data_IF_318807095904
#
_entry.id   IF_318807095904
#
_cell.length_a   1.000
_cell.length_b   1.000
_cell.length_c   1.000
_cell.angle_alpha   90.00
_cell.angle_beta   90.00
_cell.angle_gamma   90.00
#
_symmetry.space_group_name_H-M   'P 1'
#
loop_
_entity.id
_entity.type
_entity.pdbx_description
1 polymer ?
#
# COMPACT_ATOMS: atom_id res chain seq x y z
N UNK A 1 9.80 -16.79 24.49
CA UNK A 1 8.45 -16.64 24.81
C UNK A 1 7.35 -17.49 23.51
N UNK A 2 6.44 -18.12 24.76
CA UNK A 2 5.99 -19.10 23.80
C UNK A 2 4.05 -18.60 23.69
N UNK A 3 3.95 -17.98 22.55
CA UNK A 3 2.66 -16.78 22.67
C UNK A 3 1.62 -18.20 22.53
N UNK A 4 0.74 -17.77 23.07
CA UNK A 4 -0.37 -19.10 23.15
C UNK A 4 -1.51 -18.71 22.09
N UNK A 5 -1.17 -17.75 21.88
CA UNK A 5 -2.25 -17.07 20.41
C UNK A 5 -1.70 -15.71 19.95
N UNK A 6 -1.09 -16.37 18.99
CA UNK A 6 0.02 -15.14 18.24
C UNK A 6 -0.89 -14.85 17.16
N UNK A 7 -0.91 -12.98 17.23
CA UNK A 7 -2.00 -12.03 16.47
C UNK A 7 -3.15 -12.12 16.08
N UNK A 8 -3.97 -11.74 17.47
CA UNK A 8 -5.61 -11.62 17.93
C UNK A 8 -6.26 -11.00 16.58
N UNK A 9 -5.67 -9.83 16.44
CA UNK A 9 -6.24 -8.70 15.47
C UNK A 9 -6.32 -9.80 13.97
N UNK A 10 -5.53 -10.20 13.92
CA UNK A 10 -5.16 -11.07 12.50
C UNK A 10 -6.85 -12.55 12.35
N UNK A 11 -6.18 -13.33 13.27
CA UNK A 11 -7.14 -14.31 13.58
C UNK A 11 -8.76 -13.58 13.48
N UNK A 12 -9.25 -12.20 14.24
CA UNK A 12 -10.37 -11.89 14.39
C UNK A 12 -10.74 -11.04 12.92
N UNK A 13 -9.57 -10.54 12.02
CA UNK A 13 -9.81 -10.15 10.64
C UNK A 13 -10.30 -11.18 9.69
N UNK A 14 -9.81 -12.48 9.76
CA UNK A 14 -9.62 -13.76 8.80
C UNK A 14 -11.08 -14.10 9.36
N UNK A 15 -11.43 -14.44 10.79
CA UNK A 15 -12.60 -14.75 10.83
C UNK A 15 -13.74 -13.89 9.99
N UNK A 16 -13.99 -13.06 10.46
CA UNK A 16 -14.71 -11.52 9.72
C UNK A 16 -14.60 -11.78 8.12
N UNK A 17 -13.73 -12.01 8.01
CA UNK A 17 -13.31 -11.95 6.18
C UNK A 17 -14.17 -13.46 5.55
N UNK A 18 -14.13 -14.23 6.37
CA UNK A 18 -14.50 -15.88 6.10
C UNK A 18 -16.31 -15.88 6.20
N UNK A 19 -16.80 -14.93 7.32
CA UNK A 19 -18.42 -15.10 7.25
C UNK A 19 -18.66 -13.77 6.10
N UNK A 20 -18.00 -13.14 5.56
CA UNK A 20 -18.38 -11.86 4.87
C UNK A 20 -18.24 -12.75 3.67
N UNK A 21 -17.47 -13.46 3.44
CA UNK A 21 -17.18 -14.38 1.95
C UNK A 21 -18.62 -15.75 1.93
N UNK A 22 -18.73 -16.36 3.10
CA UNK A 22 -19.61 -17.38 3.15
C UNK A 22 -20.81 -16.90 3.45
N UNK A 23 -21.46 -15.71 3.27
CA UNK A 23 -22.62 -14.68 3.70
C UNK A 23 -23.61 -15.57 4.96
N UNK A 24 -22.91 -16.15 5.81
CA UNK A 24 -23.50 -17.42 7.04
C UNK A 24 -22.45 -16.99 7.89
N UNK A 25 -23.76 -16.81 8.99
CA UNK A 25 -23.28 -16.67 10.48
C UNK A 25 -23.88 -18.18 11.18
N UNK A 26 -23.89 -19.58 10.66
CA UNK A 26 -24.45 -20.69 11.30
C UNK A 26 -23.12 -20.99 12.10
N UNK A 27 -23.55 -21.88 13.13
CA UNK A 27 -22.37 -22.10 14.37
C UNK A 27 -21.28 -23.00 13.33
N UNK A 28 -22.10 -23.64 12.48
CA UNK A 28 -20.82 -24.67 11.59
C UNK A 28 -19.53 -23.67 10.87
N UNK A 29 -20.16 -22.74 9.93
CA UNK A 29 -19.26 -21.62 9.63
C UNK A 29 -18.77 -21.04 10.42
N UNK A 30 -18.86 -20.43 11.34
CA UNK A 30 -18.46 -19.83 12.43
C UNK A 30 -17.43 -21.01 13.31
N UNK A 31 -17.65 -21.76 13.43
CA UNK A 31 -16.92 -23.22 14.28
C UNK A 31 -15.32 -22.96 13.20
N UNK A 32 -15.75 -23.65 11.93
CA UNK A 32 -14.62 -24.05 10.60
C UNK A 32 -13.86 -23.04 10.50
N UNK A 33 -14.56 -21.63 10.40
CA UNK A 33 -14.07 -20.47 10.18
C UNK A 33 -12.64 -19.68 11.48
N UNK A 34 -13.44 -20.41 12.47
CA UNK A 34 -12.29 -19.65 13.40
C UNK A 34 -10.98 -20.58 13.51
N UNK A 35 -11.59 -21.91 13.08
CA UNK A 35 -9.94 -22.75 13.31
C UNK A 35 -9.24 -22.56 12.80
N UNK A 36 -9.93 -22.23 11.05
CA UNK A 36 -9.00 -21.75 9.58
C UNK A 36 -8.33 -20.38 10.35
N UNK A 37 -8.89 -19.57 10.68
CA UNK A 37 -8.03 -18.01 11.09
C UNK A 37 -7.41 -18.56 12.27
N UNK A 38 -7.43 -19.53 12.95
CA UNK A 38 -6.34 -19.63 14.13
C UNK A 38 -5.23 -20.34 13.97
N UNK A 39 -5.37 -21.25 12.76
CA UNK A 39 -4.46 -22.09 11.74
C UNK A 39 -3.40 -21.30 10.88
N UNK A 40 -4.35 -20.53 10.39
CA UNK A 40 -3.58 -18.87 9.42
C UNK A 40 -2.62 -18.25 10.39
N UNK A 41 -3.06 -17.80 11.30
CA UNK A 41 -2.47 -16.92 12.23
C UNK A 41 -1.19 -17.84 12.57
N UNK A 42 -1.36 -18.70 13.07
CA UNK A 42 -0.06 -19.90 13.89
C UNK A 42 1.05 -19.56 12.88
N UNK A 43 -0.12 -20.05 11.07
CA UNK A 43 0.88 -20.51 10.36
C UNK A 43 2.03 -19.28 10.16
N UNK A 44 1.52 -17.65 10.39
CA UNK A 44 2.19 -16.27 10.50
C UNK A 44 3.34 -16.34 10.80
N UNK A 45 3.54 -17.14 12.05
CA UNK A 45 4.74 -17.05 13.05
C UNK A 45 5.70 -17.26 12.44
N UNK A 46 5.57 -18.25 11.57
CA UNK A 46 6.96 -19.02 10.78
C UNK A 46 7.81 -17.71 10.21
N UNK A 47 6.50 -16.92 9.32
CA UNK A 47 6.87 -16.05 8.44
C UNK A 47 8.11 -14.42 9.51
N UNK A 48 7.47 -14.92 10.76
CA UNK A 48 8.78 -13.87 11.43
C UNK A 48 8.32 -12.14 10.62
N UNK A 49 7.27 -11.60 10.67
CA UNK A 49 7.03 -10.65 9.75
C UNK A 49 7.51 -9.23 10.80
N UNK A 50 8.24 -8.47 9.78
CA UNK A 50 8.69 -7.42 10.49
C UNK A 50 7.67 -6.63 11.26
N UNK A 51 7.76 -6.30 12.05
CA UNK A 51 6.98 -5.64 13.48
C UNK A 51 7.46 -4.19 13.19
N UNK A 52 6.31 -3.48 12.98
CA UNK A 52 6.17 -2.13 12.80
C UNK A 52 5.87 -1.62 13.83
N UNK A 53 6.48 -0.79 14.90
CA UNK A 53 5.86 0.39 16.03
C UNK A 53 4.90 1.50 15.54
N UNK A 54 3.60 0.99 15.50
CA UNK A 54 3.11 2.31 15.07
C UNK A 54 3.04 3.50 15.97
N UNK A 55 3.69 4.67 14.74
CA UNK A 55 3.88 6.24 15.35
C UNK A 55 2.80 6.54 15.76
N UNK A 56 2.35 7.92 14.77
CA UNK A 56 1.01 8.30 14.86
C UNK A 56 -0.40 7.69 14.32
N UNK A 57 -1.30 7.24 14.75
CA UNK A 57 -2.37 7.11 13.75
C UNK A 57 -3.48 8.15 13.07
N UNK A 58 -2.98 9.68 13.63
CA UNK A 58 -3.76 10.81 13.23
C UNK A 58 -3.33 10.84 11.60
N UNK A 59 -2.50 10.58 11.08
CA UNK A 59 -2.00 11.09 9.52
C UNK A 59 -2.50 10.20 8.72
N UNK A 60 -2.70 8.69 9.27
CA UNK A 60 -3.37 7.86 8.40
C UNK A 60 -4.87 8.37 7.83
N UNK A 61 -5.69 9.29 8.47
CA UNK A 61 -6.64 9.21 7.64
C UNK A 61 -6.57 10.46 6.92
N UNK A 62 -6.04 11.40 6.87
CA UNK A 62 -5.32 11.90 5.73
C UNK A 62 -4.29 12.05 4.63
N UNK A 63 -3.88 10.64 5.22
CA UNK A 63 -2.71 10.07 4.04
C UNK A 63 -4.16 9.28 2.88
N UNK A 64 -5.16 8.13 3.58
CA UNK A 64 -6.07 7.67 2.75
C UNK A 64 -7.10 9.08 2.28
N UNK A 65 -7.28 9.95 2.79
CA UNK A 65 -7.94 11.15 1.53
C UNK A 65 -7.24 11.09 0.58
N UNK A 66 -5.96 11.46 0.84
CA UNK A 66 -5.11 12.36 -0.59
C UNK A 66 -4.84 11.14 -1.02
N UNK A 67 -4.73 9.94 -0.58
CA UNK A 67 -4.61 8.67 -2.24
C UNK A 67 -5.56 8.82 -2.14
N UNK A 68 -6.81 8.54 -1.65
CA UNK A 68 -8.19 8.44 -2.73
C UNK A 68 -8.91 9.40 -3.76
N UNK A 69 -8.42 10.84 -3.40
CA UNK A 69 -8.67 11.61 -4.35
C UNK A 69 -7.44 11.44 -5.37
N UNK A 70 -6.22 10.76 -5.02
CA UNK A 70 -5.94 10.80 -6.27
C UNK A 70 -5.80 9.55 -7.37
N UNK A 71 -6.17 8.57 -6.85
CA UNK A 71 -6.84 7.80 -7.07
C UNK A 71 -8.44 8.24 -8.31
N UNK A 72 -9.06 8.82 -7.93
CA UNK A 72 -10.19 9.27 -8.15
C UNK A 72 -9.66 10.20 -10.28
N UNK A 73 -8.89 10.81 -9.87
CA UNK A 73 -8.33 11.83 -10.58
C UNK A 73 -7.16 10.99 -11.39
N UNK A 74 -6.51 9.86 -10.99
CA UNK A 74 -6.14 8.80 -12.19
C UNK A 74 -7.38 8.44 -13.01
N UNK A 75 -8.22 7.75 -12.56
CA UNK A 75 -9.20 6.97 -13.06
C UNK A 75 -10.00 8.17 -14.03
N UNK A 76 -9.99 9.16 -13.66
CA UNK A 76 -10.70 10.55 -15.00
C UNK A 76 -9.76 10.39 -15.86
N UNK A 77 -8.25 11.32 -15.30
CA UNK A 77 -7.13 11.19 -16.62
C UNK A 77 -7.41 10.27 -17.92
N UNK A 78 -7.30 9.05 -17.58
CA UNK A 78 -7.34 7.91 -17.73
C UNK A 78 -8.19 7.65 -18.78
N UNK A 79 -9.27 7.61 -17.96
CA UNK A 79 -11.04 8.16 -18.81
C UNK A 79 -11.24 8.91 -20.36
N UNK A 80 -10.48 9.77 -19.45
CA UNK A 80 -10.26 11.17 -20.63
C UNK A 80 -8.78 11.06 -21.91
N UNK A 81 -8.27 10.14 -21.40
CA UNK A 81 -7.08 9.99 -22.85
C UNK A 81 -7.59 8.67 -23.52
N UNK A 82 -8.53 7.88 -23.32
CA UNK A 82 -9.30 6.53 -23.58
C UNK A 82 -10.49 7.50 -24.23
N UNK A 83 -11.19 8.55 -23.92
CA UNK A 83 -12.56 9.11 -24.61
C UNK A 83 -11.94 10.12 -25.72
N UNK A 84 -10.01 10.38 -25.18
CA UNK A 84 -9.95 12.08 -26.06
C UNK A 84 -9.22 11.24 -27.79
N UNK A 85 -9.66 12.30 -28.36
CA UNK A 85 -8.84 11.56 -30.13
C UNK A 85 -7.42 12.64 -29.75
N UNK A 86 -6.83 11.68 -29.79
CA UNK A 86 -5.09 11.47 -29.72
C UNK A 86 -4.42 12.86 -29.17
N UNK A 87 -4.18 12.94 -27.78
CA UNK A 87 -3.24 13.74 -27.15
C UNK A 87 -2.01 13.63 -27.68
N UNK A 88 -0.92 14.53 -26.89
CA UNK A 88 0.82 13.97 -27.25
C UNK A 88 1.23 12.90 -27.31
N UNK A 89 2.07 12.61 -27.77
CA UNK A 89 2.82 11.10 -27.07
C UNK A 89 3.45 11.66 -25.94
N UNK A 90 2.69 10.77 -25.06
CA UNK A 90 3.02 11.00 -23.48
C UNK A 90 4.74 10.73 -23.58
N UNK A 91 5.61 11.27 -23.06
CA UNK A 91 7.46 11.05 -22.93
C UNK A 91 7.53 10.30 -21.45
N UNK A 92 7.72 9.24 -21.93
CA UNK A 92 7.65 7.98 -20.70
C UNK A 92 9.48 8.51 -20.47
N UNK A 93 9.42 7.98 -18.55
CA UNK A 93 11.05 8.36 -18.58
C UNK A 93 11.07 7.67 -17.07
N UNK A 94 12.63 7.39 -16.56
CA UNK A 94 12.70 6.76 -14.99
C UNK A 94 13.00 8.09 -14.27
N UNK A 95 12.88 7.54 -13.35
CA UNK A 95 12.91 8.47 -11.90
C UNK A 95 13.71 7.81 -10.97
N UNK A 96 14.69 8.38 -10.75
CA UNK A 96 15.64 7.84 -9.51
C UNK A 96 15.47 8.56 -8.22
N UNK A 97 14.52 8.02 -6.98
CA UNK A 97 14.72 9.09 -6.05
C UNK A 97 14.88 7.93 -4.71
N UNK A 98 15.70 8.90 -3.89
CA UNK A 98 16.44 8.48 -2.58
C UNK A 98 15.15 8.84 -1.86
N UNK A 99 14.93 7.34 -1.32
CA UNK A 99 13.79 7.17 0.37
C UNK A 99 14.24 7.30 1.45
N UNK A 100 14.35 7.95 2.07
CA UNK A 100 14.14 8.07 3.74
C UNK A 100 13.68 6.84 5.02
N UNK A 101 12.74 6.84 4.33
CA UNK A 101 12.03 5.44 5.27
C UNK A 101 12.60 4.32 4.92
N UNK A 102 12.58 3.40 6.82
CA UNK A 102 13.39 2.39 7.35
C UNK A 102 12.30 1.51 7.48
N UNK A 103 11.06 1.82 7.27
CA UNK A 103 10.26 0.30 7.86
C UNK A 103 9.58 0.26 6.98
N UNK A 104 9.79 -1.15 6.68
CA UNK A 104 9.83 -2.06 5.40
C UNK A 104 8.02 -2.31 4.89
N UNK A 105 7.44 -1.74 5.91
CA UNK A 105 5.80 -2.08 6.01
C UNK A 105 4.99 -0.82 4.86
N UNK A 106 6.12 0.36 5.43
CA UNK A 106 5.82 1.99 5.13
C UNK A 106 6.45 1.50 3.68
N UNK A 107 7.51 0.98 3.46
CA UNK A 107 7.85 0.81 1.77
C UNK A 107 7.28 0.27 1.37
N UNK A 108 6.75 -0.61 1.73
CA UNK A 108 5.84 -1.55 1.09
C UNK A 108 4.05 -1.18 1.34
N UNK A 109 3.73 0.21 1.42
CA UNK A 109 2.38 1.27 1.60
C UNK A 109 2.27 1.80 0.55
N UNK A 110 4.20 2.35 0.57
CA UNK A 110 4.29 3.38 -0.37
C UNK A 110 4.40 3.01 -1.90
N UNK A 111 4.86 1.69 -2.05
CA UNK A 111 4.74 0.79 -3.18
C UNK A 111 2.89 0.40 -4.15
N UNK A 112 2.62 0.01 -3.03
CA UNK A 112 1.03 0.01 -3.67
C UNK A 112 0.71 1.50 -3.85
N UNK A 113 0.48 2.48 -3.17
CA UNK A 113 0.31 3.95 -3.25
C UNK A 113 0.82 4.33 -4.62
N UNK A 114 1.92 4.27 -4.79
CA UNK A 114 2.31 4.85 -6.24
C UNK A 114 2.35 3.73 -7.67
N UNK A 115 1.99 2.36 -7.43
CA UNK A 115 1.43 1.83 -8.18
C UNK A 115 -0.19 2.11 -8.73
N UNK A 116 -0.98 2.43 -8.02
CA UNK A 116 -2.33 2.90 -7.92
C UNK A 116 -2.64 4.29 -7.98
N UNK A 117 -1.33 5.06 -7.93
CA UNK A 117 -1.68 6.18 -8.07
C UNK A 117 -1.23 6.52 -10.36
N UNK A 118 -1.62 7.44 -11.50
CA UNK A 118 -1.84 7.47 -12.60
C UNK A 118 -0.48 7.75 -13.16
N UNK A 119 0.30 6.86 -14.27
CA UNK A 119 1.14 7.46 -14.63
C UNK A 119 2.41 7.67 -14.03
N UNK A 120 2.80 6.63 -12.49
CA UNK A 120 3.78 5.54 -12.17
C UNK A 120 3.77 4.40 -12.01
N UNK A 121 4.81 3.64 -12.16
CA UNK A 121 5.10 2.28 -12.14
C UNK A 121 6.25 2.03 -11.09
N UNK A 122 5.66 1.50 -10.07
CA UNK A 122 6.94 0.70 -9.17
C UNK A 122 7.92 -0.11 -9.69
N UNK A 123 9.19 0.33 -10.03
CA UNK A 123 10.39 -1.04 -11.01
C UNK A 123 10.88 -1.68 -9.44
N UNK A 124 11.36 -1.48 -9.35
CA UNK A 124 12.94 -1.82 -8.44
C UNK A 124 12.71 -0.57 -6.83
N UNK A 125 13.25 -1.41 -5.79
CA UNK A 125 13.67 -0.48 -4.47
C UNK A 125 15.03 -1.44 -4.15
N UNK A 126 16.25 -0.43 -4.37
CA UNK A 126 17.36 -1.12 -3.54
C UNK A 126 17.70 -0.79 -1.91
N UNK A 127 17.41 -1.83 -1.19
CA UNK A 127 17.32 -1.69 -0.03
C UNK A 127 18.86 -1.23 0.56
N UNK A 128 20.22 -1.42 -0.25
CA UNK A 128 21.05 -0.77 0.51
C UNK A 128 21.65 0.70 0.11
N UNK A 129 21.06 1.45 -1.21
CA UNK A 129 21.16 2.64 -1.08
C UNK A 129 19.96 3.19 -1.33
N UNK A 130 19.00 2.44 -1.19
CA UNK A 130 18.10 2.93 -1.14
C UNK A 130 16.94 4.47 -1.64
N UNK A 131 17.49 3.33 -3.10
CA UNK A 131 17.00 4.40 -4.45
C UNK A 131 15.83 3.34 -4.84
N UNK A 132 14.68 4.14 -5.54
CA UNK A 132 13.41 3.67 -5.79
C UNK A 132 13.84 4.52 -7.99
N UNK A 133 13.64 3.11 -8.30
CA UNK A 133 12.98 3.45 -9.75
C UNK A 133 11.90 2.99 -10.18
N UNK A 134 11.18 4.55 -10.37
CA UNK A 134 10.17 4.16 -10.76
C UNK A 134 10.13 4.66 -12.32
N UNK A 135 9.28 4.47 -12.86
CA UNK A 135 8.97 4.72 -14.65
C UNK A 135 7.46 5.39 -14.24
N UNK A 136 7.47 6.88 -14.51
CA UNK A 136 6.79 7.87 -15.26
C UNK A 136 6.48 7.86 -16.73
N UNK A 137 4.93 7.70 -16.64
CA UNK A 137 4.17 7.63 -18.16
C UNK A 137 4.64 8.23 -18.62
N UNK A 138 4.40 9.87 -18.01
CA UNK A 138 4.45 11.29 -18.89
C UNK A 138 5.42 11.97 -17.55
N UNK A 139 6.88 12.17 -18.54
CA UNK A 139 7.46 13.26 -17.88
C UNK A 139 7.35 14.46 -18.05
N UNK A 140 7.04 14.78 -19.62
CA UNK A 140 6.89 16.26 -20.23
C UNK A 140 5.83 17.34 -19.65
N UNK A 141 5.02 17.26 -18.40
CA UNK A 141 4.50 18.22 -17.54
C UNK A 141 5.21 18.77 -16.38
N UNK A 142 6.40 18.71 -16.43
CA UNK A 142 7.85 19.50 -15.43
C UNK A 142 7.09 19.36 -14.32
N UNK A 143 6.46 18.54 -13.41
CA UNK A 143 5.99 18.04 -11.80
C UNK A 143 6.98 17.88 -11.54
N UNK A 144 7.53 17.95 -10.41
CA UNK A 144 8.44 17.42 -9.21
C UNK A 144 8.18 16.74 -9.11
N UNK A 145 8.17 14.82 -9.14
CA UNK A 145 7.73 13.81 -8.59
C UNK A 145 8.34 13.66 -7.94
N UNK A 146 9.74 14.19 -7.48
CA UNK A 146 10.64 13.86 -5.99
C UNK A 146 9.33 14.51 -4.90
N UNK A 147 9.09 15.95 -5.16
CA UNK A 147 9.05 16.67 -4.54
C UNK A 147 7.68 16.36 -3.80
N UNK A 148 6.73 15.48 -4.75
CA UNK A 148 5.75 15.44 -4.67
C UNK A 148 5.54 14.05 -3.98
N UNK A 149 6.25 13.05 -4.00
CA UNK A 149 6.84 11.82 -3.84
C UNK A 149 6.94 12.12 -1.96
N UNK A 150 7.91 12.22 -2.05
CA UNK A 150 8.22 12.94 -0.56
C UNK A 150 7.90 13.72 0.32
N UNK A 151 6.97 15.18 0.01
CA UNK A 151 5.70 15.67 0.53
C UNK A 151 4.61 14.74 0.96
N UNK A 152 4.24 14.45 -0.14
CA UNK A 152 2.66 13.54 0.11
C UNK A 152 2.38 12.46 0.29
N UNK A 153 3.08 11.65 0.48
CA UNK A 153 3.09 9.99 0.73
C UNK A 153 4.68 9.71 1.66
N UNK A 154 5.57 10.04 1.41
CA UNK A 154 6.58 9.26 2.42
C UNK A 154 6.49 10.13 3.55
N UNK A 155 6.99 11.18 3.96
CA UNK A 155 6.35 12.22 5.29
C UNK A 155 5.21 11.46 6.06
N UNK A 156 4.18 11.09 5.02
CA UNK A 156 2.74 10.58 6.17
C UNK A 156 3.21 9.39 6.80
N UNK A 157 3.80 8.71 5.85
CA UNK A 157 4.44 7.46 6.22
C UNK A 157 5.19 7.28 7.30
N UNK A 158 6.02 8.09 6.94
CA UNK A 158 7.34 7.79 7.95
C UNK A 158 6.65 8.50 9.74
N UNK A 159 5.37 9.54 9.52
CA UNK A 159 5.15 9.72 10.65
C UNK A 159 3.86 8.52 11.28
N UNK A 160 3.36 7.86 10.38
CA UNK A 160 2.59 6.44 10.67
C UNK A 160 3.75 5.09 11.28
N UNK A 161 4.98 5.07 10.51
CA UNK A 161 5.79 3.78 10.83
C UNK A 161 6.79 4.01 11.60
N UNK A 162 7.09 5.11 11.89
CA UNK A 162 8.61 5.79 12.45
C UNK A 162 8.06 6.57 13.37
#
# INVERSE_FOLDING_TARGET
>A
MRYWFPFPFLSLGLLTFWVLISQSTSPGTLLLGGILSVALAWAMVNLSPHKTVPGRVRPVFRLVGAVAVDIVRSNIAVLKVMLGRRGKPATAGFLQIELTLTDENAIAVLACILTATPGTAWLEFDRTSRRLTLHILDTADGMDWQHIIKTRYERPLAEIFQ
#
